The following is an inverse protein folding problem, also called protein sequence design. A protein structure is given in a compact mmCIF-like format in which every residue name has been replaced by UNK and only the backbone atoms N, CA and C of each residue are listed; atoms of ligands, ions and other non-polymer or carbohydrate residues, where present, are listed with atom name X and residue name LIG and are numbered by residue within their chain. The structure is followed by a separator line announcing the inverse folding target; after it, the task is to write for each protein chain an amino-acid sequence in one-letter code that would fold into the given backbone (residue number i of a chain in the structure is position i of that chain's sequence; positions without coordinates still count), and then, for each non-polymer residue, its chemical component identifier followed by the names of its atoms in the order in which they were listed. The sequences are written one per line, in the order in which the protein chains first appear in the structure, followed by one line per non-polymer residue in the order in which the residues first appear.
data_IF_745151757166
#
_entry.id   IF_745151757166
#
_cell.length_a   1.000
_cell.length_b   1.000
_cell.length_c   1.000
_cell.angle_alpha   90.00
_cell.angle_beta   90.00
_cell.angle_gamma   90.00
#
_symmetry.space_group_name_H-M   'P 1'
#
loop_
_entity.id
_entity.type
_entity.pdbx_description
1 polymer ?
#
# COMPACT_ATOMS: atom_id res chain seq x y z
N UNK A 1 14.95 -1.89 19.72
CA UNK A 1 13.86 -3.10 19.60
C UNK A 1 13.04 -2.23 17.83
N UNK A 2 13.70 -2.63 17.06
CA UNK A 2 12.80 -2.49 15.55
C UNK A 2 11.80 -2.47 15.67
N UNK A 3 10.73 -2.22 14.77
CA UNK A 3 9.15 -2.88 15.08
C UNK A 3 9.46 -3.84 13.88
N UNK A 4 8.75 -5.07 13.92
CA UNK A 4 8.68 -5.74 12.46
C UNK A 4 8.29 -5.00 11.53
N UNK A 5 9.03 -5.64 9.97
CA UNK A 5 8.59 -5.10 9.13
C UNK A 5 7.26 -5.48 8.45
N UNK A 6 5.82 -4.32 8.45
CA UNK A 6 4.60 -4.53 8.31
C UNK A 6 4.69 -5.51 6.99
N UNK A 7 4.05 -6.53 6.58
CA UNK A 7 4.30 -7.25 5.28
C UNK A 7 3.27 -6.48 4.92
N UNK A 8 3.70 -6.37 3.05
CA UNK A 8 3.06 -5.29 2.38
C UNK A 8 2.71 -5.95 1.18
N UNK A 9 1.70 -5.58 0.38
CA UNK A 9 1.10 -6.12 -0.48
C UNK A 9 0.93 -4.93 -1.94
N UNK A 10 1.27 -4.54 -2.77
CA UNK A 10 1.02 -3.65 -3.82
C UNK A 10 0.18 -4.37 -5.17
N UNK A 11 -1.08 -3.98 -5.15
CA UNK A 11 -1.81 -4.41 -6.51
C UNK A 11 -2.53 -2.78 -6.98
N UNK A 12 -2.14 -3.22 -8.51
CA UNK A 12 -3.25 -2.17 -9.44
C UNK A 12 -4.68 -3.04 -9.20
N UNK A 13 -5.70 -2.10 -8.83
CA UNK A 13 -7.18 -2.36 -9.42
C UNK A 13 -7.66 -0.52 -10.03
N UNK A 14 -8.23 -0.86 -10.81
CA UNK A 14 -9.47 -0.12 -11.09
C UNK A 14 -8.64 1.11 -11.46
N UNK A 15 -7.26 1.25 -12.04
CA UNK A 15 -6.29 2.15 -12.78
C UNK A 15 -6.07 3.24 -11.41
N UNK A 16 -6.14 2.92 -10.17
CA UNK A 16 -5.29 3.17 -9.08
C UNK A 16 -4.25 2.10 -8.75
N UNK A 17 -3.23 2.51 -8.13
CA UNK A 17 -2.20 1.52 -7.16
C UNK A 17 -2.54 1.58 -5.60
N UNK A 18 -2.75 0.20 -5.36
CA UNK A 18 -3.12 0.28 -3.73
C UNK A 18 -1.34 -0.41 -3.20
N UNK A 19 -1.40 0.66 -2.07
CA UNK A 19 -0.29 -0.16 -1.07
C UNK A 19 -0.89 -0.92 0.07
N UNK A 20 -1.18 -2.04 0.31
CA UNK A 20 -1.94 -2.35 1.47
C UNK A 20 -0.45 -2.70 2.64
N UNK A 21 -0.21 -2.13 3.64
CA UNK A 21 0.47 -2.89 5.55
C UNK A 21 -0.10 -2.86 5.82
N UNK A 22 0.11 -4.14 6.29
CA UNK A 22 -0.82 -4.98 7.15
C UNK A 22 -0.08 -4.61 9.15
N UNK A 23 -0.72 -4.00 9.87
CA UNK A 23 -1.19 -3.96 11.30
C UNK A 23 -0.95 -4.89 11.48
N UNK A 24 -1.83 -6.07 11.86
CA UNK A 24 -1.93 -6.72 11.93
C UNK A 24 -3.10 -8.10 10.86
N UNK A 25 -3.09 -9.57 10.82
CA UNK A 25 -3.61 -10.32 10.02
C UNK A 25 -2.98 -11.59 10.69
N UNK A 26 -4.05 -12.33 10.54
CA UNK A 26 -3.46 -13.94 10.88
C UNK A 26 -2.99 -14.40 9.73
N UNK A 27 -3.06 -14.58 8.31
CA UNK A 27 -2.45 -14.93 7.45
C UNK A 27 -2.57 -14.03 5.86
N UNK A 28 -1.71 -14.21 5.42
CA UNK A 28 -1.87 -14.09 3.87
C UNK A 28 -3.02 -13.95 3.11
N UNK A 29 -3.52 -15.00 3.24
CA UNK A 29 -4.84 -16.06 2.53
C UNK A 29 -6.05 -14.36 2.62
N UNK A 30 -6.07 -14.44 4.13
CA UNK A 30 -6.68 -13.87 4.76
C UNK A 30 -7.26 -12.32 3.93
N UNK A 31 -5.63 -11.73 3.59
CA UNK A 31 -5.83 -10.01 3.25
C UNK A 31 -6.00 -10.77 1.94
N UNK A 32 -5.50 -11.37 1.42
CA UNK A 32 -6.07 -11.61 -0.41
C UNK A 32 -7.30 -11.89 -0.47
N UNK A 33 -8.03 -12.41 -0.07
CA UNK A 33 -9.35 -12.77 -0.30
C UNK A 33 -10.54 -11.44 0.21
N UNK A 34 -9.88 -10.75 1.26
CA UNK A 34 -10.30 -9.18 1.33
C UNK A 34 -10.05 -8.39 -0.10
N UNK A 35 -8.94 -8.80 -0.80
CA UNK A 35 -8.10 -7.75 -2.00
C UNK A 35 -9.34 -8.45 -3.00
N UNK A 36 -10.04 -9.16 -3.06
CA UNK A 36 -11.01 -9.77 -4.23
C UNK A 36 -12.57 -8.68 -3.93
N UNK A 37 -12.61 -8.11 -2.89
CA UNK A 37 -13.14 -7.27 -2.98
C UNK A 37 -13.12 -6.32 -2.99
N UNK A 38 -13.72 -5.05 -3.06
CA UNK A 38 -13.75 -3.62 -3.20
C UNK A 38 -13.33 -3.07 -1.44
N UNK A 39 -11.82 -2.69 -1.17
CA UNK A 39 -12.17 -2.60 0.51
C UNK A 39 -12.02 -1.63 0.74
N UNK A 40 -12.08 0.10 -0.83
CA UNK A 40 -11.50 1.18 -0.26
C UNK A 40 -12.94 1.73 -0.37
N UNK A 41 -13.35 1.35 -1.61
CA UNK A 41 -14.97 1.75 -2.10
C UNK A 41 -15.93 2.25 -0.80
N UNK A 42 -16.52 3.14 -0.37
CA UNK A 42 -17.48 3.95 0.72
C UNK A 42 -16.53 4.13 1.75
N UNK A 43 -15.26 4.25 1.46
CA UNK A 43 -14.56 4.35 2.32
C UNK A 43 -13.69 5.92 2.90
N UNK A 44 -14.30 6.79 3.98
CA UNK A 44 -13.67 8.17 3.62
C UNK A 44 -12.05 8.00 3.90
N UNK A 45 -11.13 8.40 3.69
CA UNK A 45 -9.81 8.72 3.79
C UNK A 45 -9.75 9.17 5.46
N UNK A 46 -8.63 8.89 5.99
CA UNK A 46 -7.87 9.22 6.80
C UNK A 46 -7.13 10.46 7.04
N UNK A 47 -6.59 10.18 5.58
CA UNK A 47 -5.65 11.69 4.76
C UNK A 47 -5.75 11.73 3.59
N UNK A 48 -5.39 12.94 2.81
CA UNK A 48 -5.31 12.80 1.49
C UNK A 48 -4.45 14.16 1.31
N UNK A 49 -3.65 13.64 -0.26
CA UNK A 49 -2.46 14.46 -0.27
C UNK A 49 -2.47 14.50 -1.63
N UNK A 50 -2.25 16.00 -2.25
CA UNK A 50 -1.80 16.15 -3.67
C UNK A 50 -0.31 16.29 -3.88
N UNK A 51 0.48 14.94 -4.79
CA UNK A 51 1.68 15.17 -4.96
C UNK A 51 1.59 15.35 -6.44
N UNK A 52 3.13 15.89 -6.53
CA UNK A 52 3.68 15.99 -7.76
C UNK A 52 5.12 15.55 -7.83
N UNK A 53 5.33 14.51 -8.97
CA UNK A 53 6.55 13.71 -9.33
C UNK A 53 7.24 14.64 -10.19
N UNK A 54 8.53 14.29 -10.13
CA UNK A 54 9.30 14.30 -11.74
C UNK A 54 9.32 13.81 -12.49
N UNK A 55 8.80 12.57 -12.07
CA UNK A 55 8.82 11.18 -12.94
C UNK A 55 7.66 10.40 -13.02
N UNK A 56 7.21 9.74 -13.80
CA UNK A 56 6.22 8.68 -13.67
C UNK A 56 6.74 7.51 -12.60
N UNK A 57 7.64 6.80 -13.42
CA UNK A 57 8.86 5.85 -12.28
C UNK A 57 8.74 6.36 -11.22
N UNK A 58 8.34 5.52 -10.10
CA UNK A 58 8.63 5.43 -8.67
C UNK A 58 9.51 4.15 -8.25
N UNK A 59 10.10 4.25 -7.36
CA UNK A 59 11.00 2.97 -6.74
C UNK A 59 10.55 3.00 -5.18
N UNK A 60 9.73 2.09 -4.82
CA UNK A 60 9.70 1.90 -3.38
C UNK A 60 10.46 0.78 -2.59
N UNK A 61 10.84 1.35 -1.50
CA UNK A 61 12.06 0.29 -0.91
C UNK A 61 11.43 -0.04 0.61
N UNK A 62 11.42 -1.11 1.16
CA UNK A 62 11.28 -1.00 2.36
C UNK A 62 12.34 -1.16 3.39
N UNK A 63 11.93 -0.53 4.19
CA UNK A 63 13.18 0.27 5.29
C UNK A 63 14.26 -0.69 6.15
N UNK A 64 13.43 -1.64 5.96
CA UNK A 64 14.16 -2.76 6.84
C UNK A 64 14.84 -3.83 6.59
N UNK A 65 15.74 -3.59 5.95
CA UNK A 65 16.72 -4.23 4.99
C UNK A 65 17.60 -3.54 5.04
N UNK A 66 18.59 -2.94 5.11
CA UNK A 66 19.92 -2.22 5.07
C UNK A 66 21.56 -2.79 4.91
N UNK A 67 20.99 -4.34 5.11
CA UNK A 67 22.14 -5.62 4.78
C UNK A 67 21.92 -6.61 4.22
N UNK A 68 21.27 -7.11 3.60
CA UNK A 68 21.04 -7.81 3.23
C UNK A 68 20.21 -7.89 1.29
N UNK A 69 21.00 -8.26 -0.20
CA UNK A 69 20.82 -8.20 -1.46
C UNK A 69 19.31 -9.03 -1.59
N UNK A 70 18.25 -8.65 -1.05
CA UNK A 70 17.06 -9.09 -1.35
C UNK A 70 16.44 -8.23 -2.20
N UNK A 71 15.27 -8.36 -2.84
CA UNK A 71 14.62 -7.70 -4.29
C UNK A 71 14.18 -6.78 -3.53
N UNK A 72 14.36 -5.75 -2.99
CA UNK A 72 13.81 -5.29 -1.72
C UNK A 72 13.75 -3.41 -2.26
N UNK A 73 13.31 -3.85 -3.48
CA UNK A 73 12.99 -2.29 -4.26
C UNK A 73 11.93 -2.90 -5.52
N UNK A 74 10.54 -2.06 -4.97
CA UNK A 74 9.47 -2.26 -5.86
C UNK A 74 9.50 -1.11 -6.92
N UNK A 75 9.32 -1.01 -8.42
CA UNK A 75 9.12 -0.16 -9.70
C UNK A 75 7.55 0.01 -9.64
N UNK A 76 7.32 1.04 -9.78
CA UNK A 76 6.10 1.46 -9.27
C UNK A 76 6.13 2.46 -11.04
N UNK A 77 5.30 2.42 -12.51
CA UNK A 77 4.60 3.27 -12.96
C UNK A 77 3.66 3.90 -12.70
N UNK A 78 3.63 5.29 -12.45
CA UNK A 78 1.96 5.95 -12.59
C UNK A 78 1.87 6.19 -13.40
N UNK A 79 0.14 6.83 -13.89
CA UNK A 79 -0.10 7.18 -14.87
C UNK A 79 0.29 8.56 -15.58
N UNK A 80 0.20 9.27 -14.63
CA UNK A 80 0.67 11.05 -14.45
C UNK A 80 1.58 10.88 -13.06
N UNK A 81 2.56 12.35 -13.40
CA UNK A 81 3.52 13.22 -12.76
C UNK A 81 2.59 13.69 -11.32
N UNK A 82 1.17 13.71 -11.22
CA UNK A 82 0.57 14.36 -10.56
C UNK A 82 -0.59 13.86 -9.84
N UNK A 83 -0.73 13.28 -9.00
CA UNK A 83 -1.70 12.03 -8.02
C UNK A 83 -2.36 12.65 -7.12
N UNK A 84 -3.19 11.80 -6.44
CA UNK A 84 -3.59 12.38 -5.42
C UNK A 84 -3.29 10.89 -4.43
N UNK A 85 -3.08 10.99 -3.58
CA UNK A 85 -2.55 9.96 -2.67
C UNK A 85 -3.14 9.99 -1.46
N UNK A 86 -4.65 8.81 -1.22
CA UNK A 86 -5.49 8.73 -0.36
C UNK A 86 -5.03 7.06 0.45
N UNK A 87 -4.77 7.87 2.18
CA UNK A 87 -4.86 6.72 3.23
C UNK A 87 -5.74 6.64 3.67
N UNK A 88 -6.20 5.03 3.73
CA UNK A 88 -7.12 4.64 4.56
C UNK A 88 -6.90 3.21 5.63
N UNK A 89 -7.47 3.35 6.82
CA UNK A 89 -7.45 2.46 7.44
C UNK A 89 -8.55 1.62 7.85
N UNK A 90 -8.17 0.35 7.54
CA UNK A 90 -8.80 -0.50 7.07
C UNK A 90 -8.98 -1.61 8.65
N UNK A 91 -9.91 -1.74 9.30
CA UNK A 91 -10.26 -2.33 10.76
C UNK A 91 -11.52 -3.23 10.87
N UNK A 92 -11.45 -4.40 10.60
CA UNK A 92 -12.51 -5.51 10.69
C UNK A 92 -12.07 -6.80 10.93
N UNK A 93 -13.14 -7.25 11.87
CA UNK A 93 -12.58 -8.86 12.30
C UNK A 93 -11.13 -8.99 13.19
N UNK A 94 -10.50 -9.72 12.74
CA UNK A 94 -8.99 -9.94 13.08
C UNK A 94 -7.90 -9.38 12.49
N UNK A 95 -8.33 -8.14 11.62
CA UNK A 95 -7.93 -7.36 10.67
C UNK A 95 -7.71 -6.09 10.36
N UNK A 96 -6.45 -5.67 10.35
CA UNK A 96 -6.29 -3.92 10.66
C UNK A 96 -5.15 -3.75 9.59
N UNK A 97 -5.62 -2.99 8.55
CA UNK A 97 -4.62 -2.45 7.32
C UNK A 97 -4.28 -1.01 7.46
N UNK A 98 -3.00 -0.70 7.03
CA UNK A 98 -3.29 1.02 6.21
C UNK A 98 -2.91 0.16 4.96
N UNK A 99 -3.62 1.31 4.07
CA UNK A 99 -4.08 1.06 2.96
C UNK A 99 -3.66 2.58 2.01
N UNK A 100 -2.93 2.80 1.28
CA UNK A 100 -2.60 4.14 0.28
C UNK A 100 -3.04 3.99 -0.94
N UNK A 101 -4.27 4.52 -1.38
CA UNK A 101 -4.54 4.65 -2.97
C UNK A 101 -3.78 5.78 -3.89
N UNK A 102 -3.23 5.83 -4.80
CA UNK A 102 -2.50 6.51 -5.84
C UNK A 102 -3.34 6.36 -6.69
N UNK A 103 -3.84 7.81 -7.05
CA UNK A 103 -5.00 7.68 -8.04
C UNK A 103 -4.36 8.82 -8.90
#
# INVERSE_FOLDING_TARGET
MGDEPMATRIVNKDGAILIIRWKYAPDYLTVEKLLENDIVTGAEPIEEVEVKWDSTELVLFDSLSPYCEASVKVFLSLQKTSCIIKTYLYQKDEVSLIIHSIQ
#
